data_IF_204557265209
#
_entry.id   IF_204557265209
#
_cell.length_a   1.000
_cell.length_b   1.000
_cell.length_c   1.000
_cell.angle_alpha   90.00
_cell.angle_beta   90.00
_cell.angle_gamma   90.00
#
_symmetry.space_group_name_H-M   'P 1'
#
loop_
_entity.id
_entity.type
_entity.pdbx_description
1 polymer ?
#
# COMPACT_ATOMS: atom_id res chain seq x y z
N UNK A 1 -36.97 -8.53 -63.43
CA UNK A 1 -37.00 -6.96 -63.38
C UNK A 1 -37.26 -6.13 -62.12
N UNK A 2 -36.82 -5.77 -60.97
CA UNK A 2 -35.90 -4.41 -60.53
C UNK A 2 -37.12 -3.58 -60.97
N UNK A 3 -37.23 -2.76 -59.69
CA UNK A 3 -37.48 -1.29 -59.78
C UNK A 3 -39.13 -0.76 -59.13
N UNK A 4 -39.05 -0.19 -57.77
CA UNK A 4 -38.78 0.25 -57.17
C UNK A 4 -39.34 1.89 -56.91
N UNK A 5 -39.36 2.48 -55.20
CA UNK A 5 -39.80 3.57 -54.87
C UNK A 5 -41.08 4.03 -54.28
N UNK A 6 -41.46 4.46 -52.89
CA UNK A 6 -40.92 5.25 -52.42
C UNK A 6 -41.37 5.75 -50.82
N UNK A 7 -40.48 5.58 -50.03
CA UNK A 7 -40.15 7.13 -49.31
C UNK A 7 -41.75 7.27 -48.45
N UNK A 8 -41.28 6.80 -46.92
CA UNK A 8 -41.51 7.95 -46.02
C UNK A 8 -40.20 7.95 -44.90
N UNK A 9 -40.15 8.78 -44.87
CA UNK A 9 -39.36 8.92 -43.61
C UNK A 9 -40.23 9.03 -42.31
N UNK A 10 -39.70 8.38 -41.42
CA UNK A 10 -40.39 9.08 -39.51
C UNK A 10 -40.42 7.69 -38.96
N UNK A 11 -39.51 7.88 -37.83
CA UNK A 11 -39.38 8.39 -36.67
C UNK A 11 -38.20 8.42 -36.23
N UNK A 12 -37.12 9.11 -35.31
CA UNK A 12 -36.11 8.93 -34.59
C UNK A 12 -37.18 8.19 -33.21
N UNK A 13 -36.41 7.36 -32.82
CA UNK A 13 -36.21 7.24 -31.53
C UNK A 13 -34.95 7.03 -30.64
N UNK A 14 -35.51 8.35 -29.94
CA UNK A 14 -34.14 8.40 -28.87
C UNK A 14 -34.40 7.76 -27.96
N UNK A 15 -33.32 6.40 -27.42
CA UNK A 15 -33.54 5.82 -26.04
C UNK A 15 -33.68 6.34 -25.12
N UNK A 16 -34.86 6.72 -24.70
CA UNK A 16 -34.77 7.33 -23.22
C UNK A 16 -33.82 6.85 -22.48
N UNK A 17 -32.65 7.16 -21.97
CA UNK A 17 -32.40 6.51 -20.53
C UNK A 17 -33.09 7.17 -19.53
N UNK A 18 -33.39 6.22 -19.20
CA UNK A 18 -34.83 6.47 -17.67
C UNK A 18 -33.58 7.14 -17.08
N UNK A 19 -33.75 8.66 -16.55
CA UNK A 19 -33.07 8.91 -15.83
C UNK A 19 -33.27 8.60 -14.63
N UNK A 20 -33.60 7.09 -13.91
CA UNK A 20 -33.80 6.39 -12.61
C UNK A 20 -32.25 6.92 -11.68
N UNK A 21 -31.09 6.78 -12.28
CA UNK A 21 -29.81 6.83 -11.14
C UNK A 21 -29.30 8.37 -10.68
N UNK A 22 -30.24 9.40 -11.21
CA UNK A 22 -29.95 10.87 -10.95
C UNK A 22 -30.71 11.18 -9.86
N UNK A 23 -31.76 10.33 -9.12
CA UNK A 23 -32.44 10.23 -7.88
C UNK A 23 -31.82 10.27 -6.68
N UNK A 24 -31.06 8.94 -6.41
CA UNK A 24 -29.93 8.28 -5.77
C UNK A 24 -28.77 9.08 -5.66
N UNK A 25 -28.17 9.96 -6.84
CA UNK A 25 -27.40 10.74 -6.84
C UNK A 25 -27.08 12.19 -6.73
N UNK A 26 -28.29 12.24 -6.40
CA UNK A 26 -28.89 13.94 -5.92
C UNK A 26 -28.83 13.58 -4.69
N UNK A 27 -30.22 12.87 -4.31
CA UNK A 27 -29.71 12.64 -2.63
C UNK A 27 -28.79 12.80 -1.76
N UNK A 28 -27.51 12.00 -2.27
CA UNK A 28 -26.51 11.78 -2.06
C UNK A 28 -25.67 12.83 -1.59
N UNK A 29 -25.95 13.32 -2.83
CA UNK A 29 -25.17 15.32 -2.68
C UNK A 29 -25.73 16.03 -2.25
N UNK A 30 -26.99 15.91 -1.83
CA UNK A 30 -28.41 17.27 -0.93
C UNK A 30 -27.90 17.04 0.34
N UNK A 31 -27.69 15.01 0.80
CA UNK A 31 -27.02 14.51 2.30
C UNK A 31 -25.86 15.18 2.75
N UNK A 32 -24.89 15.30 1.41
CA UNK A 32 -23.53 16.13 1.79
C UNK A 32 -23.65 17.15 2.38
N UNK A 33 -23.86 18.77 1.27
CA UNK A 33 -24.38 19.56 1.88
C UNK A 33 -25.07 19.98 2.80
N UNK A 34 -26.06 19.42 3.18
CA UNK A 34 -26.65 19.31 4.53
C UNK A 34 -25.84 19.27 5.72
N UNK A 35 -25.01 17.97 5.35
CA UNK A 35 -23.90 17.68 7.06
C UNK A 35 -22.79 18.65 6.78
N UNK A 36 -22.17 19.11 5.92
CA UNK A 36 -21.40 20.24 5.50
C UNK A 36 -21.82 21.71 6.13
N UNK A 37 -23.28 21.97 5.64
CA UNK A 37 -23.67 23.14 6.68
C UNK A 37 -24.27 23.01 7.83
N UNK A 38 -24.41 21.85 7.91
CA UNK A 38 -24.78 21.72 9.90
C UNK A 38 -23.27 21.41 10.49
N UNK A 39 -22.06 21.38 10.01
CA UNK A 39 -20.80 21.31 10.21
C UNK A 39 -20.66 23.22 10.15
N UNK A 40 -20.68 23.69 9.89
CA UNK A 40 -20.88 25.41 9.65
C UNK A 40 -21.02 26.08 10.91
N UNK A 41 -22.42 25.76 10.89
CA UNK A 41 -23.60 26.26 11.80
C UNK A 41 -23.43 26.48 13.03
N UNK A 42 -22.36 25.52 13.08
CA UNK A 42 -22.44 24.24 15.44
C UNK A 42 -21.05 25.06 15.35
N UNK A 43 -20.40 25.61 14.87
CA UNK A 43 -18.99 26.41 15.26
C UNK A 43 -18.97 28.16 15.61
N UNK A 44 -18.77 28.73 16.91
CA UNK A 44 -19.20 29.75 17.28
C UNK A 44 -17.85 30.37 16.88
N UNK A 45 -16.76 29.62 16.50
CA UNK A 45 -15.44 30.28 16.33
C UNK A 45 -15.01 29.55 15.17
N UNK A 46 -14.61 30.57 14.16
CA UNK A 46 -14.31 30.50 12.55
C UNK A 46 -12.35 30.88 12.84
N UNK A 47 -11.95 29.06 12.60
CA UNK A 47 -10.58 29.36 12.79
C UNK A 47 -9.97 27.63 12.54
N UNK A 48 -9.81 26.90 11.26
CA UNK A 48 -8.84 26.41 10.73
C UNK A 48 -7.78 25.73 11.96
N UNK A 49 -7.67 25.68 13.46
CA UNK A 49 -6.51 25.38 14.11
C UNK A 49 -5.60 24.34 13.75
N UNK A 50 -5.40 24.06 12.27
CA UNK A 50 -4.32 22.75 12.17
C UNK A 50 -2.71 23.35 12.34
N UNK A 51 -2.32 22.67 13.64
CA UNK A 51 -1.18 22.92 13.88
C UNK A 51 0.02 23.84 14.25
N UNK A 52 0.52 24.21 15.66
CA UNK A 52 1.16 25.05 15.44
C UNK A 52 1.53 24.69 16.69
N UNK A 53 2.23 23.27 16.75
CA UNK A 53 2.95 23.30 18.34
C UNK A 53 4.51 23.20 17.84
N UNK A 54 5.46 24.33 17.93
CA UNK A 54 6.30 24.95 18.24
C UNK A 54 6.63 25.82 18.99
N UNK A 55 6.16 26.08 20.04
CA UNK A 55 6.67 27.12 20.91
C UNK A 55 7.95 26.51 21.39
N UNK A 56 8.83 27.04 20.78
CA UNK A 56 10.42 27.59 21.04
C UNK A 56 10.15 28.83 22.08
N UNK A 57 10.58 28.12 23.71
CA UNK A 57 10.71 29.44 24.18
C UNK A 57 12.29 29.37 24.76
N UNK A 58 12.88 30.49 24.18
CA UNK A 58 14.55 30.90 24.50
C UNK A 58 14.31 31.89 25.89
N UNK A 59 14.51 31.36 27.08
CA UNK A 59 14.48 31.71 28.28
C UNK A 59 16.38 32.08 28.31
N UNK A 60 16.89 32.84 27.32
CA UNK A 60 17.93 33.73 27.81
C UNK A 60 18.23 33.91 29.28
N UNK A 61 18.39 33.36 30.28
CA UNK A 61 18.97 34.18 31.80
C UNK A 61 20.57 34.42 31.24
N UNK A 62 20.39 35.31 30.88
CA UNK A 62 22.35 36.05 30.82
C UNK A 62 22.57 35.70 32.50
N UNK A 63 23.57 35.16 32.83
CA UNK A 63 24.81 35.61 34.01
C UNK A 63 25.92 35.19 33.50
N UNK A 64 27.03 35.97 32.98
CA UNK A 64 28.39 35.97 32.87
C UNK A 64 29.14 35.71 33.73
N UNK A 65 30.07 34.48 34.51
CA UNK A 65 31.65 34.51 34.49
C UNK A 65 32.17 33.39 34.19
N UNK A 66 32.87 33.17 33.45
CA UNK A 66 34.54 32.34 32.97
C UNK A 66 34.30 32.11 31.62
N UNK A 67 35.49 32.89 31.05
CA UNK A 67 35.76 32.91 29.92
C UNK A 67 36.95 31.27 30.14
N UNK A 68 36.28 30.92 29.27
CA UNK A 68 36.74 29.13 28.76
C UNK A 68 36.90 29.33 27.36
N UNK A 69 38.21 30.11 26.54
CA UNK A 69 38.58 30.01 25.62
C UNK A 69 38.16 28.60 24.42
N UNK A 70 37.55 27.26 25.17
CA UNK A 70 37.62 26.20 25.10
C UNK A 70 36.17 25.82 24.56
N UNK A 71 35.11 25.04 23.49
CA UNK A 71 34.10 25.13 23.46
C UNK A 71 33.46 24.21 23.96
N UNK A 72 34.65 23.13 23.94
CA UNK A 72 34.10 21.68 24.89
C UNK A 72 33.60 21.84 26.28
N UNK A 73 33.85 23.11 26.89
CA UNK A 73 33.06 22.72 28.05
C UNK A 73 31.51 23.27 27.92
N UNK A 74 31.42 23.71 26.85
CA UNK A 74 29.96 24.09 26.39
C UNK A 74 29.20 22.99 26.31
N UNK A 75 29.59 21.84 25.58
CA UNK A 75 29.35 20.69 24.88
C UNK A 75 28.94 19.88 26.24
N UNK A 76 27.42 19.77 26.12
CA UNK A 76 26.87 18.86 26.78
C UNK A 76 26.73 17.67 26.20
N UNK A 77 27.27 16.10 26.18
CA UNK A 77 26.89 14.99 25.01
C UNK A 77 25.77 15.15 25.14
N UNK A 78 24.88 15.17 24.05
CA UNK A 78 22.81 14.95 23.63
C UNK A 78 23.46 13.73 24.02
N UNK A 79 22.33 13.02 25.48
CA UNK A 79 22.07 11.65 25.81
C UNK A 79 21.72 11.32 24.01
N UNK A 80 22.41 9.55 24.21
CA UNK A 80 22.30 9.08 22.72
C UNK A 80 20.83 8.79 23.07
N UNK A 81 19.76 9.49 22.09
CA UNK A 81 18.78 9.47 21.70
C UNK A 81 18.81 7.58 21.65
N UNK A 82 18.07 6.50 21.98
CA UNK A 82 17.72 5.55 21.56
C UNK A 82 17.02 5.62 20.07
N UNK A 83 18.21 4.91 19.66
CA UNK A 83 17.82 5.20 18.06
C UNK A 83 16.34 4.18 17.82
N UNK A 84 15.26 4.86 17.49
CA UNK A 84 14.03 3.86 17.43
C UNK A 84 14.20 2.62 16.68
N UNK A 85 13.37 1.49 17.42
CA UNK A 85 13.93 0.07 16.35
C UNK A 85 12.95 0.39 14.99
N UNK A 86 14.30 -0.72 14.28
CA UNK A 86 13.80 -0.62 13.07
C UNK A 86 12.81 -1.22 12.45
N UNK A 87 12.28 -0.18 11.11
CA UNK A 87 10.72 -0.35 11.12
C UNK A 87 10.14 -2.30 10.63
N UNK A 88 9.65 -3.06 10.92
CA UNK A 88 8.49 -4.01 10.80
C UNK A 88 8.19 -4.04 8.90
N UNK A 89 8.80 -4.66 7.94
CA UNK A 89 7.99 -4.46 6.73
C UNK A 89 7.00 -5.29 6.80
N UNK A 90 5.98 -4.99 6.27
CA UNK A 90 5.11 -6.38 5.38
C UNK A 90 4.94 -6.35 3.76
N UNK A 91 5.20 -7.32 3.41
CA UNK A 91 5.52 -7.38 2.12
C UNK A 91 4.28 -7.93 1.27
N UNK A 92 4.11 -7.73 0.14
CA UNK A 92 2.83 -8.37 -0.87
C UNK A 92 3.79 -9.06 -2.26
N UNK A 93 3.83 -9.75 -2.36
CA UNK A 93 4.57 -10.86 -3.63
C UNK A 93 3.55 -11.79 -4.32
N UNK A 94 3.69 -10.78 -5.38
CA UNK A 94 1.99 -11.25 -6.21
C UNK A 94 2.92 -11.66 -7.67
N UNK A 95 2.52 -12.89 -8.69
CA UNK A 95 2.60 -13.45 -9.84
C UNK A 95 1.74 -14.10 -10.18
N UNK A 96 2.06 -13.96 -11.95
CA UNK A 96 0.96 -14.72 -12.31
C UNK A 96 1.60 -16.13 -13.15
N UNK A 97 0.93 -17.04 -14.12
CA UNK A 97 1.63 -18.01 -14.63
C UNK A 97 3.06 -18.37 -14.96
N UNK A 98 3.98 -18.95 -14.33
CA UNK A 98 4.81 -19.15 -14.28
C UNK A 98 5.97 -18.43 -13.76
N UNK A 99 5.53 -17.29 -12.60
CA UNK A 99 6.42 -16.52 -11.82
C UNK A 99 6.75 -17.64 -10.82
N UNK A 100 5.74 -18.79 -10.55
CA UNK A 100 6.31 -19.74 -9.45
C UNK A 100 7.74 -19.58 -8.45
N UNK A 101 8.76 -19.75 -9.95
CA UNK A 101 9.92 -19.49 -9.43
C UNK A 101 10.71 -18.14 -8.93
N UNK A 102 10.64 -17.49 -9.71
CA UNK A 102 10.69 -15.67 -9.64
C UNK A 102 10.12 -15.20 -8.46
N UNK A 103 8.67 -15.78 -7.71
CA UNK A 103 8.29 -15.81 -6.49
C UNK A 103 9.33 -15.86 -5.54
N UNK A 104 9.23 -17.11 -5.51
CA UNK A 104 10.92 -17.95 -4.65
C UNK A 104 11.77 -17.45 -4.16
N UNK A 105 12.10 -16.80 -5.30
CA UNK A 105 13.73 -16.08 -5.93
C UNK A 105 13.33 -14.63 -4.61
N UNK A 106 12.40 -14.09 -5.22
CA UNK A 106 12.36 -13.04 -4.69
C UNK A 106 11.86 -12.56 -2.90
N UNK A 107 11.36 -13.72 -2.75
CA UNK A 107 11.19 -13.99 -1.52
C UNK A 107 12.72 -14.48 -0.63
N UNK A 108 12.72 -15.35 -1.05
CA UNK A 108 14.24 -15.58 -0.34
C UNK A 108 15.19 -14.33 -0.22
N UNK A 109 15.03 -13.32 -1.09
CA UNK A 109 16.00 -12.06 -1.19
C UNK A 109 15.39 -11.12 -0.35
N UNK A 110 14.19 -11.52 -0.39
CA UNK A 110 13.89 -10.39 0.90
C UNK A 110 13.83 -10.97 2.55
N UNK A 111 13.52 -12.02 2.30
CA UNK A 111 13.59 -12.84 3.81
C UNK A 111 14.04 -11.87 5.10
N UNK A 112 13.13 -11.73 6.26
CA UNK A 112 14.27 -11.23 7.35
C UNK A 112 12.75 -11.76 8.08
N UNK A 113 13.43 -12.51 9.56
CA UNK A 113 12.27 -12.79 10.47
C UNK A 113 11.30 -12.07 11.01
N UNK A 114 11.86 -10.45 11.28
CA UNK A 114 11.09 -9.52 11.66
C UNK A 114 9.48 -8.47 10.99
N UNK A 115 10.03 -9.76 9.72
CA UNK A 115 8.85 -8.98 8.66
C UNK A 115 7.88 -9.99 8.20
N UNK A 116 6.61 -9.32 7.44
CA UNK A 116 5.65 -10.28 7.27
C UNK A 116 5.66 -10.00 5.71
N UNK A 117 5.19 -11.70 5.30
CA UNK A 117 4.90 -11.87 4.01
C UNK A 117 3.74 -12.67 3.59
N UNK A 118 3.00 -11.96 2.46
CA UNK A 118 2.36 -12.70 2.23
C UNK A 118 2.09 -12.91 0.08
N UNK A 119 1.79 -14.03 0.09
CA UNK A 119 2.57 -14.86 -0.99
C UNK A 119 0.86 -14.99 -2.12
N UNK A 120 1.40 -14.31 -3.71
CA UNK A 120 -0.30 -14.62 -4.26
C UNK A 120 0.63 -15.08 -5.93
N UNK A 121 -0.17 -16.51 -6.10
CA UNK A 121 0.12 -16.55 -7.14
C UNK A 121 -1.26 -16.69 -8.06
N UNK A 122 -1.75 -16.46 -9.16
CA UNK A 122 -3.15 -15.64 -9.45
C UNK A 122 -3.73 -17.05 -10.24
N UNK A 123 -5.11 -16.51 -10.82
CA UNK A 123 -5.51 -17.76 -11.54
C UNK A 123 -5.09 -18.32 -13.08
N UNK A 124 -4.43 -17.22 -13.72
CA UNK A 124 -3.61 -17.76 -15.41
C UNK A 124 -2.76 -18.68 -14.47
N UNK A 125 -2.28 -19.31 -13.27
CA UNK A 125 -1.05 -20.14 -13.03
C UNK A 125 -1.62 -21.51 -13.02
N UNK A 126 -1.15 -22.63 -13.06
CA UNK A 126 -1.42 -24.11 -13.31
C UNK A 126 -1.85 -24.32 -11.91
N UNK A 127 -2.86 -25.16 -11.46
CA UNK A 127 -2.98 -25.75 -10.10
C UNK A 127 -1.69 -26.69 -9.63
N UNK A 128 -0.79 -26.65 -10.60
CA UNK A 128 0.57 -27.70 -9.45
C UNK A 128 1.82 -26.58 -9.36
N UNK A 129 1.51 -25.90 -10.16
CA UNK A 129 2.30 -24.60 -9.67
C UNK A 129 2.29 -24.11 -8.27
N UNK A 130 1.37 -23.75 -7.76
CA UNK A 130 0.23 -23.08 -6.90
C UNK A 130 0.61 -24.49 -5.72
N UNK A 131 0.21 -25.21 -6.00
CA UNK A 131 0.32 -26.73 -5.12
C UNK A 131 2.09 -26.41 -4.79
N UNK A 132 2.50 -26.51 -5.98
CA UNK A 132 4.36 -26.64 -5.20
C UNK A 132 4.78 -25.54 -4.65
N UNK A 133 4.58 -24.29 -4.86
CA UNK A 133 4.84 -23.09 -4.14
C UNK A 133 4.14 -23.11 -2.94
N UNK A 134 2.54 -23.71 -2.78
CA UNK A 134 2.52 -23.63 -1.29
C UNK A 134 3.21 -24.68 0.08
N UNK A 135 3.34 -25.89 -1.05
CA UNK A 135 4.46 -26.81 -0.24
C UNK A 135 5.55 -26.44 0.12
N UNK A 136 6.48 -25.53 -0.67
CA UNK A 136 7.76 -24.98 -0.88
C UNK A 136 7.58 -23.78 0.38
N UNK A 137 6.23 -22.60 0.95
CA UNK A 137 6.08 -22.22 1.67
C UNK A 137 6.06 -22.78 3.07
N UNK A 138 5.56 -24.27 3.12
CA UNK A 138 4.92 -24.81 4.71
C UNK A 138 6.10 -25.91 4.36
N UNK A 139 6.73 -25.93 4.16
CA UNK A 139 8.25 -27.37 4.30
C UNK A 139 9.35 -26.64 4.20
N UNK A 140 9.52 -25.32 3.93
CA UNK A 140 10.81 -24.67 4.07
C UNK A 140 11.17 -24.71 5.66
N UNK A 141 12.50 -25.11 5.91
CA UNK A 141 12.89 -25.14 7.68
C UNK A 141 12.94 -23.49 8.30
N UNK A 142 13.68 -22.39 7.50
CA UNK A 142 12.87 -21.37 8.00
C UNK A 142 11.40 -20.55 8.18
N UNK A 143 11.07 -20.59 6.76
CA UNK A 143 9.65 -20.00 7.18
C UNK A 143 8.75 -21.12 8.10
N UNK A 144 9.01 -21.83 7.93
CA UNK A 144 8.44 -23.07 8.95
C UNK A 144 8.25 -22.56 10.28
N UNK A 145 10.24 -22.24 10.60
CA UNK A 145 10.46 -21.73 12.23
C UNK A 145 9.48 -20.60 12.95
N UNK A 146 9.72 -19.30 11.70
CA UNK A 146 9.21 -18.46 12.05
C UNK A 146 7.62 -18.03 11.70
N UNK A 147 6.86 -18.67 11.24
CA UNK A 147 5.39 -18.90 10.47
C UNK A 147 5.11 -17.43 10.44
N UNK A 148 6.01 -16.63 9.80
CA UNK A 148 5.77 -15.10 9.05
C UNK A 148 5.83 -15.25 7.40
N UNK A 149 5.31 -15.96 6.84
CA UNK A 149 4.49 -16.05 5.33
C UNK A 149 3.54 -16.70 5.53
N UNK A 150 3.17 -16.23 4.52
CA UNK A 150 1.84 -16.85 4.07
C UNK A 150 1.25 -16.64 2.79
N UNK A 151 0.28 -18.08 2.47
CA UNK A 151 0.20 -18.11 0.68
C UNK A 151 -1.47 -17.42 0.60
N UNK A 152 -1.68 -16.67 -0.50
CA UNK A 152 -3.24 -16.46 -0.56
C UNK A 152 -3.64 -18.16 -1.71
N UNK A 153 -4.46 -19.09 -1.19
CA UNK A 153 -4.55 -20.29 -1.94
C UNK A 153 -5.88 -20.02 -2.75
N UNK A 154 -6.53 -18.99 -2.62
CA UNK A 154 -7.51 -18.93 -3.59
C UNK A 154 -6.95 -18.06 -4.68
N UNK A 155 -6.84 -19.01 -5.98
CA UNK A 155 -6.59 -18.65 -7.22
C UNK A 155 -7.46 -17.07 -7.89
N UNK A 156 -7.13 -16.06 -7.43
CA UNK A 156 -8.42 -14.61 -7.98
C UNK A 156 -7.26 -14.55 -9.10
N UNK A 157 -8.17 -14.52 -10.14
CA UNK A 157 -7.62 -13.95 -11.81
C UNK A 157 -7.08 -12.28 -11.20
N UNK A 158 -5.82 -11.45 -11.57
CA UNK A 158 -5.31 -10.79 -11.45
C UNK A 158 -5.43 -9.75 -12.73
N UNK A 159 -6.32 -8.94 -13.05
CA UNK A 159 -6.29 -8.57 -14.85
C UNK A 159 -5.55 -6.94 -14.49
N UNK A 160 -4.19 -6.89 -15.50
CA UNK A 160 -3.93 -5.61 -15.65
C UNK A 160 -5.10 -4.64 -15.75
N UNK A 161 -4.45 -3.47 -15.01
CA UNK A 161 -5.25 -2.14 -15.18
C UNK A 161 -6.92 -2.48 -15.10
N UNK A 162 -7.00 -3.66 -14.48
CA UNK A 162 -8.26 -3.93 -13.68
C UNK A 162 -8.51 -3.85 -12.60
N UNK A 163 -9.91 -3.76 -11.76
CA UNK A 163 -10.20 -3.85 -10.45
C UNK A 163 -9.55 -4.92 -9.89
N UNK A 164 -9.12 -6.20 -9.74
CA UNK A 164 -8.81 -7.31 -9.37
C UNK A 164 -7.97 -6.84 -9.09
N UNK A 165 -6.63 -5.93 -9.59
CA UNK A 165 -5.41 -5.69 -9.13
C UNK A 165 -5.25 -5.23 -7.72
N UNK A 166 -6.20 -4.16 -7.57
CA UNK A 166 -6.00 -3.54 -6.36
C UNK A 166 -7.00 -4.33 -5.62
N UNK A 167 -7.81 -5.31 -5.75
CA UNK A 167 -8.70 -5.77 -4.79
C UNK A 167 -7.47 -6.76 -4.51
N UNK A 168 -6.25 -7.90 -4.73
CA UNK A 168 -5.57 -8.35 -4.65
C UNK A 168 -4.61 -7.37 -3.34
N UNK A 169 -4.50 -6.08 -3.69
CA UNK A 169 -3.39 -5.54 -3.25
C UNK A 169 -4.05 -5.05 -1.48
N UNK A 170 -5.45 -4.79 -1.88
CA UNK A 170 -6.17 -4.97 -0.18
C UNK A 170 -6.35 -6.04 0.45
N UNK A 171 -6.48 -7.37 -0.14
CA UNK A 171 -7.28 -8.46 0.41
C UNK A 171 -5.65 -8.91 1.03
N UNK A 172 -4.10 -8.82 0.25
CA UNK A 172 -3.45 -9.47 1.35
C UNK A 172 -2.97 -8.11 2.29
N UNK A 173 -3.50 -6.66 2.18
CA UNK A 173 -3.46 -6.00 3.46
C UNK A 173 -4.51 -6.73 4.56
N UNK A 174 -5.31 -6.74 3.88
CA UNK A 174 -6.31 -7.42 5.58
C UNK A 174 -6.23 -8.73 5.82
N UNK A 175 -5.38 -9.57 4.89
CA UNK A 175 -4.12 -10.72 6.08
C UNK A 175 -3.50 -10.53 6.96
N UNK A 176 -2.80 -9.38 6.62
CA UNK A 176 -1.78 -9.09 6.94
C UNK A 176 -2.16 -7.93 8.63
N UNK A 177 -2.93 -7.38 7.90
CA UNK A 177 -4.11 -6.40 9.39
C UNK A 177 -4.24 -7.66 10.58
N UNK A 178 -4.81 -8.63 9.83
CA UNK A 178 -5.65 -9.37 10.81
C UNK A 178 -4.70 -10.88 11.43
N UNK A 179 -3.85 -11.21 10.61
CA UNK A 179 -2.71 -11.82 12.00
C UNK A 179 -1.81 -11.50 11.55
N UNK A 180 -1.22 -10.89 10.56
CA UNK A 180 0.65 -10.21 10.36
C UNK A 180 0.87 -9.62 11.84
N UNK A 181 -0.11 -9.30 12.72
CA UNK A 181 0.80 -8.68 13.90
C UNK A 181 1.27 -7.23 13.70
N UNK A 182 2.17 -6.51 14.44
CA UNK A 182 2.63 -5.22 13.85
C UNK A 182 3.47 -5.18 12.82
N UNK A 183 3.44 -4.33 12.41
CA UNK A 183 4.21 -3.89 11.25
C UNK A 183 4.00 -2.60 10.81
N UNK A 184 5.01 -1.15 10.10
CA UNK A 184 5.01 -0.17 10.02
C UNK A 184 4.71 0.23 8.60
N UNK A 185 4.92 -0.39 7.39
CA UNK A 185 5.25 -0.41 6.10
C UNK A 185 4.67 -1.10 5.55
N UNK A 186 3.66 -1.27 4.43
CA UNK A 186 3.23 -2.10 3.39
C UNK A 186 3.81 -1.55 2.23
N UNK A 187 4.11 -2.65 1.34
CA UNK A 187 4.89 -3.08 0.09
C UNK A 187 4.40 -4.11 -0.46
N UNK A 188 3.72 -3.38 -1.67
CA UNK A 188 3.31 -4.57 -2.66
C UNK A 188 4.80 -4.43 -3.70
N UNK A 189 4.83 -5.93 -4.27
CA UNK A 189 5.80 -6.17 -5.21
C UNK A 189 5.22 -7.30 -5.98
N UNK A 190 5.79 -7.41 -7.10
CA UNK A 190 5.56 -8.63 -8.25
C UNK A 190 6.38 -9.14 -8.58
N UNK A 191 6.31 -10.54 -9.05
CA UNK A 191 7.66 -11.52 -9.09
C UNK A 191 8.70 -11.32 -9.99
N UNK A 192 8.72 -9.93 -10.71
CA UNK A 192 9.71 -9.39 -11.20
C UNK A 192 10.46 -8.53 -10.75
N UNK A 193 9.91 -7.88 -9.32
CA UNK A 193 10.79 -7.35 -8.42
C UNK A 193 11.89 -7.85 -7.92
N UNK A 194 13.03 -7.28 -8.16
CA UNK A 194 14.08 -7.40 -7.21
C UNK A 194 15.18 -6.56 -6.23
N UNK A 195 15.20 -6.95 -4.85
CA UNK A 195 16.18 -5.73 -4.08
C UNK A 195 17.33 -5.87 -4.61
N UNK A 196 17.79 -3.96 -4.83
CA UNK A 196 19.25 -3.61 -5.56
C UNK A 196 20.26 -3.88 -4.03
N UNK A 197 19.26 -3.24 -2.62
CA UNK A 197 20.00 -3.11 -1.70
C UNK A 197 19.85 -4.04 -0.55
N UNK A 198 20.34 -4.56 0.22
CA UNK A 198 20.27 -5.49 1.53
C UNK A 198 19.84 -4.94 2.44
N UNK A 199 18.62 -5.52 3.29
CA UNK A 199 17.57 -5.04 4.19
C UNK A 199 18.28 -4.69 5.46
N UNK A 200 19.79 -4.87 5.45
CA UNK A 200 20.31 -4.58 7.11
C UNK A 200 21.31 -3.13 6.64
N UNK A 201 20.95 -2.56 5.92
CA UNK A 201 21.22 -0.81 5.70
C UNK A 201 20.17 -0.20 6.29
N UNK A 202 21.00 1.44 6.54
CA UNK A 202 20.33 2.20 7.66
C UNK A 202 19.52 3.12 6.56
N UNK A 203 19.30 2.77 5.18
CA UNK A 203 18.66 3.46 4.17
C UNK A 203 17.76 2.77 3.28
N UNK A 204 16.73 3.27 2.49
CA UNK A 204 16.14 2.90 1.38
C UNK A 204 16.10 2.09 0.70
N UNK A 205 14.96 0.58 0.68
CA UNK A 205 15.16 -0.30 0.26
C UNK A 205 15.26 0.11 -1.69
N UNK A 206 15.85 -0.04 -2.23
CA UNK A 206 15.91 0.14 -3.86
C UNK A 206 15.75 -1.03 -4.64
N UNK A 207 14.52 -0.90 -6.06
CA UNK A 207 14.05 -2.14 -5.75
C UNK A 207 14.43 -2.25 -7.87
N UNK A 208 14.63 -2.80 -8.41
CA UNK A 208 14.55 -3.12 -9.76
C UNK A 208 13.08 -3.91 -10.44
N UNK A 209 12.43 -3.62 -11.53
CA UNK A 209 11.48 -4.49 -11.91
C UNK A 209 12.04 -4.93 -13.20
N UNK A 210 12.25 -6.49 -13.62
CA UNK A 210 13.17 -6.69 -14.48
C UNK A 210 12.41 -6.95 -15.53
N UNK A 211 11.25 -6.85 -15.69
CA UNK A 211 10.79 -6.00 -17.10
C UNK A 211 10.95 -4.95 -17.45
N UNK A 212 11.47 -4.15 -17.11
CA UNK A 212 11.72 -3.09 -17.66
C UNK A 212 13.59 -2.74 -17.95
N UNK A 213 13.89 -4.08 -18.33
CA UNK A 213 15.65 -3.53 -18.35
C UNK A 213 15.52 -4.57 -19.42
N UNK A 214 14.50 -4.90 -20.65
CA UNK A 214 14.44 -5.90 -21.68
C UNK A 214 13.60 -4.75 -22.84
#
# INVERSE_FOLDING_TARGET
MKKFKSYYMHLRHPRSLERKWIFPLAICSIFSLFLLFSTTLTSPDGGMKFYRYLSFSATASANTTTTSIFVESKLRPIPISSLPSPPRLAYLISGSAGDGAMLRRTLQALYHPYNQYVIHLDGESKAEERLNLYNYVKTHPVLGKFKNVRMITKANLVTYRGPTMVANTLHAAAILLKEGGDWDWFINLSAADYPLVTQDGTKLMLMINVYSLI
#
